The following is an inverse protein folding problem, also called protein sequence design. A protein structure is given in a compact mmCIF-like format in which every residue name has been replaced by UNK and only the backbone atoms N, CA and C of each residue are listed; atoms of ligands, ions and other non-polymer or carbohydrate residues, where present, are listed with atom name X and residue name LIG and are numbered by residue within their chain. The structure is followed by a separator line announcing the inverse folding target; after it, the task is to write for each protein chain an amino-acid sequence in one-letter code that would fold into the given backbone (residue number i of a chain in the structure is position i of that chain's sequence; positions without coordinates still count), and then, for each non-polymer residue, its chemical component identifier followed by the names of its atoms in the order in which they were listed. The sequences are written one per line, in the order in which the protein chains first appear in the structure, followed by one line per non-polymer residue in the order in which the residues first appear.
data_IF_303617600433
#
_entry.id   IF_303617600433
#
_cell.length_a   1.000
_cell.length_b   1.000
_cell.length_c   1.000
_cell.angle_alpha   90.00
_cell.angle_beta   90.00
_cell.angle_gamma   90.00
#
_symmetry.space_group_name_H-M   'P 1'
#
loop_
_entity.id
_entity.type
_entity.pdbx_description
1 polymer ?
#
# COMPACT_ATOMS: atom_id res chain seq x y z
N UNK A 1 -9.25 -2.01 -3.79
CA UNK A 1 -8.32 -1.80 -4.47
C UNK A 1 -7.63 -1.63 -5.87
N UNK A 2 -8.33 -1.12 -6.72
CA UNK A 2 -7.85 -1.42 -8.38
C UNK A 2 -6.24 -1.30 -8.76
N UNK A 3 -5.84 -2.54 -9.69
CA UNK A 3 -4.72 -2.10 -10.48
C UNK A 3 -3.29 -2.78 -9.50
N UNK A 4 -3.62 -3.57 -8.31
CA UNK A 4 -3.04 -4.61 -7.52
C UNK A 4 -3.57 -5.63 -7.72
N UNK A 5 -2.76 -6.91 -7.89
CA UNK A 5 -2.83 -8.53 -8.21
C UNK A 5 -2.44 -9.13 -7.23
N UNK A 6 -3.06 -9.90 -6.55
CA UNK A 6 -2.96 -10.46 -5.53
C UNK A 6 -2.73 -11.81 -5.46
N UNK A 7 -2.79 -12.74 -6.63
CA UNK A 7 -3.12 -13.76 -7.16
C UNK A 7 -1.92 -14.36 -7.36
N UNK A 8 -0.61 -13.95 -8.29
CA UNK A 8 0.28 -14.54 -8.16
C UNK A 8 1.64 -13.40 -7.20
N UNK A 9 1.58 -13.78 -6.47
CA UNK A 9 3.13 -12.94 -5.57
C UNK A 9 4.41 -13.43 -6.39
N UNK A 10 5.11 -12.01 -6.14
CA UNK A 10 6.25 -12.41 -6.75
C UNK A 10 7.62 -11.64 -5.93
N UNK A 11 8.77 -12.02 -5.35
CA UNK A 11 9.73 -12.40 -4.71
C UNK A 11 10.34 -10.96 -5.07
N UNK A 12 10.46 -9.78 -4.50
CA UNK A 12 10.96 -8.78 -4.72
C UNK A 12 12.10 -7.88 -3.73
N UNK A 13 13.47 -7.82 -3.83
CA UNK A 13 13.83 -7.70 -2.91
C UNK A 13 14.35 -6.71 -2.08
N UNK A 14 14.15 -6.54 -0.68
CA UNK A 14 13.72 -5.30 0.06
C UNK A 14 15.04 -4.42 -0.02
N UNK A 15 14.49 -3.25 0.12
CA UNK A 15 15.87 -2.11 0.48
C UNK A 15 15.81 -1.87 2.30
N UNK A 16 17.21 -2.23 2.04
CA UNK A 16 17.81 -2.34 3.78
C UNK A 16 17.29 -3.18 4.72
N UNK A 17 17.13 -4.29 3.69
CA UNK A 17 16.50 -5.48 4.83
C UNK A 17 15.07 -5.42 5.45
N UNK A 18 14.83 -4.75 5.71
CA UNK A 18 13.66 -3.99 6.54
C UNK A 18 12.82 -5.47 6.74
N UNK A 19 12.71 -6.23 5.99
CA UNK A 19 11.60 -7.44 6.04
C UNK A 19 12.21 -8.75 5.97
N UNK A 20 13.89 -8.93 5.77
CA UNK A 20 14.64 -9.96 5.28
C UNK A 20 14.55 -9.66 3.69
N UNK A 21 15.87 -10.14 2.89
CA UNK A 21 16.22 -10.03 1.68
C UNK A 21 15.50 -9.44 0.89
N UNK A 22 14.28 -10.44 0.73
CA UNK A 22 13.21 -10.51 -0.31
C UNK A 22 11.58 -10.01 0.85
N UNK A 23 10.94 -9.97 -0.30
CA UNK A 23 9.62 -9.62 0.26
C UNK A 23 8.46 -10.45 -1.23
N UNK A 24 7.25 -11.29 -0.95
CA UNK A 24 6.35 -11.41 -1.16
C UNK A 24 5.21 -10.40 -1.61
N UNK A 25 5.57 -9.53 -2.89
CA UNK A 25 4.98 -8.49 -3.44
C UNK A 25 3.77 -8.82 -3.90
N UNK A 26 2.98 -8.19 -4.06
CA UNK A 26 1.63 -7.78 -5.29
C UNK A 26 2.09 -7.22 -6.04
N UNK A 27 1.57 -7.73 -7.21
CA UNK A 27 1.83 -6.93 -8.76
C UNK A 27 1.31 -5.99 -9.05
N UNK A 28 1.54 -5.15 -9.57
CA UNK A 28 1.54 -3.84 -9.72
C UNK A 28 0.97 -3.83 -11.20
N UNK A 29 -0.67 -4.26 -11.69
CA UNK A 29 -1.26 -4.76 -13.09
C UNK A 29 -1.63 -3.42 -14.16
N UNK A 30 -1.76 -2.59 -13.80
CA UNK A 30 -2.54 -1.23 -14.05
C UNK A 30 -2.78 -0.09 -12.60
N UNK A 31 -3.18 1.19 -13.37
CA UNK A 31 -3.36 2.32 -12.20
C UNK A 31 -3.67 2.04 -11.06
N UNK A 32 -3.22 2.34 -10.07
CA UNK A 32 -3.71 2.19 -8.71
C UNK A 32 -4.49 3.08 -8.63
N UNK A 33 -5.57 2.89 -8.26
CA UNK A 33 -6.74 3.24 -7.47
C UNK A 33 -7.47 3.40 -5.95
N UNK A 34 -7.65 3.94 -5.15
CA UNK A 34 -8.50 4.10 -4.13
C UNK A 34 -9.45 4.43 -4.30
N UNK A 35 -10.59 3.17 -4.31
CA UNK A 35 -12.09 3.52 -4.27
C UNK A 35 -12.91 4.09 -3.16
N UNK A 36 -12.01 3.76 -2.04
CA UNK A 36 -12.69 4.53 -0.89
C UNK A 36 -11.91 4.37 0.27
N UNK A 37 -12.25 4.70 1.53
CA UNK A 37 -11.41 4.61 2.78
C UNK A 37 -11.28 3.39 2.96
N UNK A 38 -9.92 2.67 3.64
CA UNK A 38 -9.52 1.28 4.35
C UNK A 38 -9.84 1.48 5.66
N UNK A 39 -10.05 2.34 6.49
CA UNK A 39 -9.87 2.38 7.57
C UNK A 39 -11.16 2.93 8.60
N UNK A 40 -12.16 3.39 6.84
CA UNK A 40 -13.04 4.36 7.97
C UNK A 40 -14.05 3.84 8.73
N UNK A 41 -14.39 2.43 8.33
CA UNK A 41 -15.38 1.44 9.38
C UNK A 41 -15.19 0.79 10.25
N UNK A 42 -13.55 0.83 10.15
CA UNK A 42 -13.23 0.69 11.64
C UNK A 42 -13.03 1.67 12.62
N UNK A 43 -12.94 2.91 12.08
CA UNK A 43 -12.64 4.05 12.64
C UNK A 43 -13.91 4.35 13.36
N UNK A 44 -14.86 4.14 12.25
CA UNK A 44 -16.48 4.37 13.14
C UNK A 44 -16.50 2.94 13.99
N UNK A 45 -16.58 2.12 14.13
CA UNK A 45 -16.65 1.01 14.96
C UNK A 45 -15.81 1.34 16.24
N UNK A 46 -14.60 1.37 16.23
CA UNK A 46 -13.95 2.35 17.61
C UNK A 46 -14.56 3.44 17.91
N UNK A 47 -14.77 4.70 17.75
CA UNK A 47 -15.45 5.93 18.16
C UNK A 47 -16.91 5.49 18.71
N UNK A 48 -17.54 4.62 18.22
CA UNK A 48 -18.60 4.03 18.73
C UNK A 48 -18.42 3.00 20.48
N UNK A 49 -17.64 2.95 20.72
CA UNK A 49 -16.75 2.56 21.92
C UNK A 49 -15.71 3.30 22.87
N UNK A 50 -15.17 4.50 22.44
CA UNK A 50 -14.60 5.56 22.90
C UNK A 50 -14.90 6.43 22.34
N UNK A 51 -14.67 7.85 23.45
CA UNK A 51 -14.91 9.14 22.99
C UNK A 51 -12.80 9.24 22.73
N UNK A 52 -12.13 8.58 23.69
CA UNK A 52 -10.70 9.26 23.03
C UNK A 52 -10.13 9.14 21.82
N UNK A 53 -9.27 9.78 21.52
CA UNK A 53 -8.55 9.72 20.13
C UNK A 53 -8.16 8.86 19.98
N UNK A 54 -8.15 7.99 18.60
CA UNK A 54 -7.48 6.68 18.19
C UNK A 54 -6.57 7.14 17.48
N UNK A 55 -5.54 6.38 18.06
CA UNK A 55 -4.38 6.30 16.71
C UNK A 55 -4.41 5.30 15.94
N UNK A 56 -4.26 5.73 14.94
CA UNK A 56 -3.98 4.85 13.38
C UNK A 56 -2.46 4.86 13.06
N UNK A 57 -1.77 3.85 12.48
CA UNK A 57 -0.60 3.48 11.83
C UNK A 57 -0.55 3.33 10.59
N UNK A 58 -0.38 4.12 9.50
CA UNK A 58 -0.55 3.60 8.28
C UNK A 58 0.77 3.44 7.89
N UNK A 59 1.49 2.35 6.82
CA UNK A 59 3.09 2.62 6.47
C UNK A 59 2.96 4.06 5.25
N UNK A 60 4.15 4.57 5.29
CA UNK A 60 4.52 5.66 4.75
C UNK A 60 4.50 5.19 2.93
N UNK A 61 4.24 6.35 1.77
CA UNK A 61 4.65 5.85 0.63
C UNK A 61 5.68 5.12 0.32
N UNK A 62 6.63 5.66 0.60
CA UNK A 62 8.41 4.35 0.71
C UNK A 62 8.07 3.19 1.13
N UNK A 63 7.71 2.64 2.05
CA UNK A 63 7.27 1.64 2.51
C UNK A 63 6.56 0.47 1.98
N UNK A 64 4.93 1.40 1.03
CA UNK A 64 4.32 0.55 -0.05
C UNK A 64 5.13 0.62 -1.14
N UNK A 65 5.76 1.36 -1.57
CA UNK A 65 6.07 0.81 -2.89
C UNK A 65 7.18 0.01 -2.94
N UNK A 66 8.41 -0.11 -1.40
CA UNK A 66 9.46 -0.85 -1.49
C UNK A 66 8.61 -2.32 -1.19
N UNK A 67 7.62 -2.22 -1.17
CA UNK A 67 6.58 -3.74 -0.82
C UNK A 67 5.35 -4.17 -2.31
N UNK A 68 5.58 -3.54 -2.80
CA UNK A 68 5.26 -3.86 -4.63
C UNK A 68 5.69 -4.07 -5.48
N UNK A 69 5.53 -4.72 -6.26
CA UNK A 69 6.25 -5.19 -7.72
C UNK A 69 5.75 -4.46 -8.93
N UNK A 70 6.19 -3.89 -9.73
CA UNK A 70 6.07 -3.00 -10.55
C UNK A 70 6.18 -3.83 -11.69
N UNK A 71 4.89 -3.97 -12.05
CA UNK A 71 4.58 -4.78 -13.72
C UNK A 71 4.21 -3.86 -14.62
N UNK A 72 3.62 -2.70 -14.51
CA UNK A 72 3.04 -2.01 -15.43
C UNK A 72 3.76 -0.79 -15.59
N UNK A 73 4.39 0.14 -14.49
CA UNK A 73 4.89 1.51 -14.95
C UNK A 73 6.08 1.54 -15.37
N UNK A 74 7.01 0.07 -15.00
CA UNK A 74 8.31 -0.12 -15.39
C UNK A 74 9.16 1.14 -14.91
N UNK A 75 8.68 1.90 -13.96
CA UNK A 75 9.46 3.24 -13.98
C UNK A 75 8.91 3.61 -12.24
N UNK A 76 9.89 3.11 -11.33
CA UNK A 76 9.80 3.58 -9.60
C UNK A 76 9.14 4.73 -9.12
N UNK A 77 9.50 5.40 -9.54
CA UNK A 77 9.34 7.23 -9.54
C UNK A 77 8.25 7.34 -9.74
N UNK A 78 7.37 7.02 -11.26
CA UNK A 78 6.11 6.59 -11.35
C UNK A 78 5.48 5.99 -10.53
N UNK A 79 5.39 4.97 -10.31
CA UNK A 79 4.98 4.31 -9.16
C UNK A 79 4.55 4.78 -7.70
N UNK A 80 6.00 5.87 -7.31
CA UNK A 80 5.51 6.46 -6.10
C UNK A 80 4.70 7.68 -6.26
N UNK A 81 5.15 8.52 -7.33
CA UNK A 81 4.14 9.13 -7.49
C UNK A 81 2.46 8.98 -7.41
N UNK A 82 2.29 7.71 -8.42
CA UNK A 82 0.95 7.30 -8.55
C UNK A 82 0.30 6.84 -7.11
N UNK A 83 1.11 6.32 -6.04
CA UNK A 83 0.62 5.81 -4.56
C UNK A 83 0.85 6.93 -3.54
N UNK A 84 1.22 8.18 -4.08
CA UNK A 84 1.03 9.59 -3.25
C UNK A 84 -0.66 10.20 -3.69
N UNK A 85 -0.43 10.11 -5.20
CA UNK A 85 -1.57 10.81 -5.58
C UNK A 85 -3.21 10.10 -5.44
N UNK A 86 -2.48 8.84 -4.74
CA UNK A 86 -4.01 7.90 -5.04
C UNK A 86 -4.68 8.54 -3.16
N UNK A 87 -4.05 9.07 -2.43
CA UNK A 87 -4.33 9.93 -1.01
C UNK A 87 -5.21 10.81 -1.16
N UNK A 88 -5.21 11.48 -1.76
CA UNK A 88 -5.75 13.06 -2.07
C UNK A 88 -6.87 12.70 -2.79
#
# INVERSE_FOLDING_TARGET
MSGLDFSELLEIETQGNRYGHTVKAARVTGPIRRPGSVLLDSLRFLKQHTSKPVKVTLPGPMTTVDTLADAYYGDREKLATALVGVGT
#
